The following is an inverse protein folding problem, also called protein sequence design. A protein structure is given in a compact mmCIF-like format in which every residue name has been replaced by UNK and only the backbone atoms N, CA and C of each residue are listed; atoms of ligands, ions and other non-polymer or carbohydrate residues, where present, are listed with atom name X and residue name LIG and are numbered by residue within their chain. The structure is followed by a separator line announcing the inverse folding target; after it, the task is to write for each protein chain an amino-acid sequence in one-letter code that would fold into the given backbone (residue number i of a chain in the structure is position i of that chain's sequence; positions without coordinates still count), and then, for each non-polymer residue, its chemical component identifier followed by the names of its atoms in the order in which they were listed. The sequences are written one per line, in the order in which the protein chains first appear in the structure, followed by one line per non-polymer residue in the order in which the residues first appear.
data_IF_360490451308
#
_entry.id   IF_360490451308
#
_cell.length_a   1.000
_cell.length_b   1.000
_cell.length_c   1.000
_cell.angle_alpha   90.00
_cell.angle_beta   90.00
_cell.angle_gamma   90.00
#
_symmetry.space_group_name_H-M   'P 1'
#
loop_
_entity.id
_entity.type
_entity.pdbx_description
1 polymer ?
#
# COMPACT_ATOMS: atom_id res chain seq x y z
N UNK A 1 -4.35 8.40 -14.82
CA UNK A 1 -3.24 8.08 -15.10
C UNK A 1 -2.97 7.36 -16.62
N UNK A 2 -2.47 7.20 -17.47
CA UNK A 2 -2.33 6.46 -18.88
C UNK A 2 -1.84 5.03 -18.28
N UNK A 3 -3.20 3.75 -18.96
CA UNK A 3 -3.03 2.70 -18.29
C UNK A 3 -1.83 1.75 -19.18
N UNK A 4 -0.87 1.09 -18.80
CA UNK A 4 -0.32 0.08 -19.16
C UNK A 4 -0.56 -0.96 -20.25
N UNK A 5 0.00 -0.73 -21.29
CA UNK A 5 -0.16 -1.62 -22.72
C UNK A 5 -0.66 -3.26 -22.17
N UNK A 6 -1.30 -3.76 -22.56
CA UNK A 6 -1.24 -5.11 -22.32
C UNK A 6 -0.01 -5.58 -22.21
N UNK A 7 -0.15 -6.73 -21.51
CA UNK A 7 0.93 -7.68 -21.72
C UNK A 7 0.93 -8.71 -22.77
N UNK A 8 0.23 -9.25 -23.28
CA UNK A 8 -0.09 -9.92 -24.83
C UNK A 8 0.71 -9.13 -26.12
N UNK A 9 0.41 -7.96 -25.80
CA UNK A 9 0.92 -6.50 -27.10
C UNK A 9 2.67 -7.07 -26.60
N UNK A 10 2.98 -6.84 -25.38
CA UNK A 10 5.00 -6.90 -24.88
C UNK A 10 5.43 -7.78 -25.62
N UNK A 11 4.37 -9.43 -25.45
CA UNK A 11 4.99 -10.41 -25.52
C UNK A 11 5.13 -10.57 -27.31
N UNK A 12 4.29 -10.27 -28.24
CA UNK A 12 4.41 -10.12 -29.47
C UNK A 12 5.21 -9.24 -30.01
N UNK A 13 5.65 -7.96 -29.15
CA UNK A 13 6.53 -7.38 -30.09
C UNK A 13 8.11 -7.86 -29.52
N UNK A 14 8.11 -8.70 -28.45
CA UNK A 14 9.62 -8.81 -28.08
C UNK A 14 9.72 -10.61 -29.28
N UNK A 15 8.85 -11.42 -29.29
CA UNK A 15 9.29 -12.23 -29.70
C UNK A 15 9.32 -12.06 -31.13
N UNK A 16 8.66 -11.07 -31.81
CA UNK A 16 8.80 -10.34 -33.45
C UNK A 16 10.74 -9.93 -33.27
N UNK A 17 10.56 -9.09 -32.18
CA UNK A 17 12.10 -8.52 -32.70
C UNK A 17 13.24 -9.74 -32.09
N UNK A 18 13.40 -10.86 -31.26
CA UNK A 18 13.40 -12.41 -31.43
C UNK A 18 13.19 -12.90 -32.45
N UNK A 19 12.55 -12.74 -33.25
CA UNK A 19 12.61 -13.61 -34.91
C UNK A 19 13.02 -12.70 -35.52
N UNK A 20 13.82 -11.84 -35.34
CA UNK A 20 14.78 -11.14 -36.38
C UNK A 20 14.30 -9.80 -36.81
N UNK A 21 13.27 -9.05 -36.84
CA UNK A 21 12.72 -7.68 -36.63
C UNK A 21 13.67 -6.54 -35.93
N UNK A 22 14.11 -5.79 -36.80
CA UNK A 22 14.42 -4.61 -36.00
C UNK A 22 13.27 -4.02 -35.01
N UNK A 23 13.84 -3.30 -33.69
CA UNK A 23 13.28 -2.40 -33.02
C UNK A 23 11.98 -1.71 -33.58
N UNK A 24 12.11 -0.91 -35.06
CA UNK A 24 11.65 0.11 -35.76
C UNK A 24 10.71 -0.90 -36.74
N UNK A 25 10.88 -1.88 -37.45
CA UNK A 25 10.20 -2.54 -37.69
C UNK A 25 8.64 -3.25 -36.97
N UNK A 26 9.03 -3.77 -36.22
CA UNK A 26 8.18 -4.42 -34.83
C UNK A 26 7.25 -3.32 -33.99
N UNK A 27 7.73 -1.86 -33.98
CA UNK A 27 7.58 -0.38 -33.94
C UNK A 27 6.20 -0.39 -34.73
N UNK A 28 6.19 -0.37 -36.26
CA UNK A 28 5.52 -0.03 -37.34
C UNK A 28 4.56 -1.48 -37.22
N UNK A 29 4.90 -2.40 -37.50
CA UNK A 29 4.28 -3.71 -37.52
C UNK A 29 2.82 -3.38 -36.46
N UNK A 30 3.38 -3.42 -34.89
CA UNK A 30 2.50 -3.31 -33.72
C UNK A 30 1.71 -1.66 -33.61
N UNK A 31 2.01 -0.96 -34.58
CA UNK A 31 1.64 0.55 -34.06
C UNK A 31 1.68 1.34 -33.25
N UNK A 32 3.21 1.20 -33.01
CA UNK A 32 3.42 1.89 -31.54
C UNK A 32 4.76 2.73 -31.62
N UNK A 33 5.07 3.36 -30.56
CA UNK A 33 6.57 4.15 -30.74
C UNK A 33 7.44 3.23 -30.75
N UNK A 34 8.46 3.50 -31.27
CA UNK A 34 9.63 2.92 -31.48
C UNK A 34 10.46 3.41 -29.88
N UNK A 35 10.41 3.95 -29.47
CA UNK A 35 10.84 4.04 -27.96
C UNK A 35 10.37 3.01 -26.80
N UNK A 36 9.26 2.96 -26.90
CA UNK A 36 8.51 1.97 -26.19
C UNK A 36 8.92 0.57 -26.86
N UNK A 37 8.48 0.10 -27.93
CA UNK A 37 9.12 -1.33 -28.66
C UNK A 37 10.72 -1.80 -28.29
N UNK A 38 11.46 -0.33 -28.04
CA UNK A 38 12.73 -0.98 -27.92
C UNK A 38 12.99 -0.63 -26.38
N UNK A 39 12.28 -0.11 -25.51
CA UNK A 39 12.23 -0.13 -23.50
C UNK A 39 11.90 -1.53 -23.43
N UNK A 40 10.63 -2.13 -24.01
CA UNK A 40 10.18 -3.69 -23.73
C UNK A 40 11.28 -4.35 -24.25
N UNK A 41 12.13 -4.54 -25.03
CA UNK A 41 13.21 -5.55 -25.72
C UNK A 41 14.33 -5.54 -24.47
N UNK A 42 14.94 -3.94 -24.12
CA UNK A 42 15.65 -3.74 -23.11
C UNK A 42 15.24 -4.43 -21.57
N UNK A 43 14.05 -4.64 -21.47
CA UNK A 43 13.89 -4.54 -20.09
C UNK A 43 13.69 -6.35 -20.12
N UNK A 44 13.32 -6.74 -21.35
CA UNK A 44 13.11 -8.28 -21.81
C UNK A 44 14.73 -9.02 -21.68
N UNK A 45 15.75 -8.29 -22.65
CA UNK A 45 16.95 -9.10 -21.87
C UNK A 45 17.61 -8.48 -20.81
N UNK A 46 17.15 -7.89 -19.89
CA UNK A 46 17.73 -7.47 -18.68
C UNK A 46 17.36 -7.95 -17.79
N UNK A 47 15.72 -8.71 -17.74
CA UNK A 47 15.18 -8.73 -16.42
C UNK A 47 14.46 -9.85 -16.42
N UNK A 48 14.05 -10.53 -18.15
CA UNK A 48 13.43 -11.46 -18.29
C UNK A 48 11.94 -11.08 -17.77
N UNK A 49 11.83 -10.09 -18.09
CA UNK A 49 10.12 -9.90 -17.39
C UNK A 49 9.37 -8.29 -18.39
N UNK A 50 8.33 -8.92 -19.21
CA UNK A 50 7.44 -7.54 -19.61
C UNK A 50 6.58 -7.54 -18.47
N UNK A 51 6.39 -7.66 -17.28
CA UNK A 51 5.82 -7.09 -16.20
C UNK A 51 5.68 -5.39 -16.41
N UNK A 52 4.58 -4.29 -16.49
CA UNK A 52 4.15 -3.63 -16.18
C UNK A 52 4.92 -3.14 -14.82
N UNK A 53 5.50 -2.34 -14.29
CA UNK A 53 6.30 -1.75 -13.28
C UNK A 53 5.00 -1.14 -12.56
N UNK A 54 4.78 -1.06 -11.23
CA UNK A 54 3.61 -0.81 -10.45
C UNK A 54 3.96 0.43 -10.69
N UNK A 55 2.21 1.36 -10.97
CA UNK A 55 1.70 2.46 -11.20
C UNK A 55 1.42 2.91 -9.84
N UNK A 56 1.60 3.98 -9.78
CA UNK A 56 1.04 5.17 -8.63
C UNK A 56 1.94 5.03 -7.76
N UNK A 57 1.45 5.73 -6.71
CA UNK A 57 2.46 6.28 -5.07
C UNK A 57 2.74 4.40 -4.65
N UNK A 58 3.86 4.72 -4.33
CA UNK A 58 4.43 3.79 -3.43
C UNK A 58 3.45 3.51 -2.21
N UNK A 59 2.81 2.48 -1.56
CA UNK A 59 2.01 2.49 -0.17
C UNK A 59 3.09 2.21 1.13
N UNK A 60 3.87 3.05 0.89
CA UNK A 60 4.79 2.95 1.97
C UNK A 60 4.44 4.31 2.55
N UNK A 61 4.13 4.02 4.44
CA UNK A 61 4.38 5.49 4.95
C UNK A 61 5.98 5.22 5.67
N UNK A 62 5.86 6.03 5.86
CA UNK A 62 6.89 6.66 6.90
C UNK A 62 6.81 6.27 8.26
N UNK A 63 5.49 5.47 8.88
CA UNK A 63 5.26 5.04 9.33
C UNK A 63 5.41 3.85 10.01
N UNK A 64 5.93 2.72 8.47
CA UNK A 64 6.36 1.53 8.28
C UNK A 64 7.36 1.14 8.79
N UNK A 65 8.46 2.06 9.51
CA UNK A 65 9.72 1.91 9.96
C UNK A 65 9.77 1.88 11.07
N UNK A 66 8.53 2.24 11.86
CA UNK A 66 8.55 2.65 13.15
C UNK A 66 7.21 1.43 13.76
N UNK A 67 6.87 0.45 13.11
CA UNK A 67 5.49 -0.72 13.11
C UNK A 67 6.21 -1.10 14.28
N UNK A 68 7.06 -1.42 14.92
CA UNK A 68 7.03 -2.25 15.86
C UNK A 68 7.03 -1.61 16.91
N UNK A 69 7.13 -0.32 17.25
CA UNK A 69 7.28 0.67 18.37
C UNK A 69 5.68 1.00 18.28
N UNK A 70 5.17 1.45 17.39
CA UNK A 70 3.43 1.91 17.24
C UNK A 70 2.86 0.78 17.59
N UNK A 71 3.00 -0.53 17.95
CA UNK A 71 1.81 -1.54 18.10
C UNK A 71 2.41 -2.13 20.07
N UNK A 72 4.11 -2.09 19.93
CA UNK A 72 3.76 -1.92 21.60
C UNK A 72 3.30 -1.19 21.87
N UNK A 73 3.36 -0.11 21.65
CA UNK A 73 2.32 1.14 22.49
C UNK A 73 0.87 1.00 22.69
N UNK A 74 0.31 -0.29 21.96
CA UNK A 74 -1.09 -0.58 21.94
C UNK A 74 -1.32 -1.54 23.02
N UNK A 75 -0.25 -2.38 22.71
CA UNK A 75 -0.20 -4.05 23.23
C UNK A 75 0.07 -3.71 24.77
N UNK A 76 -0.04 -2.44 25.45
CA UNK A 76 0.40 -2.07 26.59
C UNK A 76 -0.91 -2.25 27.67
N UNK A 77 -1.46 -3.74 27.68
CA UNK A 77 -3.09 -3.76 27.86
C UNK A 77 -3.60 -2.56 28.98
N UNK A 78 -3.02 -1.55 30.10
CA UNK A 78 -3.42 -1.27 30.77
C UNK A 78 -3.93 0.08 30.38
N UNK A 79 -3.69 0.41 28.98
CA UNK A 79 -3.20 2.09 28.60
C UNK A 79 -4.12 1.38 27.68
N UNK A 80 -5.53 2.88 27.64
CA UNK A 80 -6.26 3.27 26.38
C UNK A 80 -5.49 4.33 25.48
N UNK A 81 -4.78 4.02 24.93
CA UNK A 81 -3.49 5.15 24.22
C UNK A 81 -4.81 5.54 22.93
N UNK A 82 -4.69 7.20 22.96
CA UNK A 82 -5.52 7.94 21.52
C UNK A 82 -4.34 7.81 20.55
N UNK A 83 -4.68 8.28 19.35
CA UNK A 83 -4.37 8.32 17.92
C UNK A 83 -3.40 9.35 18.51
N UNK A 84 -3.80 10.60 19.18
CA UNK A 84 -2.88 11.76 19.12
C UNK A 84 -1.63 11.24 20.31
N UNK A 85 -1.87 10.65 21.23
CA UNK A 85 -0.37 10.34 21.94
C UNK A 85 0.32 9.03 20.95
N UNK A 86 -0.12 8.81 20.75
CA UNK A 86 0.85 8.37 19.86
C UNK A 86 1.65 9.05 18.83
N UNK A 87 0.37 9.96 18.42
CA UNK A 87 1.67 10.84 17.38
C UNK A 87 2.31 11.45 18.11
N UNK A 88 2.60 11.85 19.57
CA UNK A 88 3.50 12.50 20.26
C UNK A 88 4.54 11.77 20.88
N UNK A 89 3.87 10.22 21.27
CA UNK A 89 5.00 9.76 21.45
C UNK A 89 6.37 9.27 20.09
N UNK A 90 5.84 9.26 18.93
CA UNK A 90 6.43 9.42 17.26
C UNK A 90 7.19 10.53 17.75
N UNK A 91 6.73 11.69 17.85
CA UNK A 91 7.65 13.16 17.74
C UNK A 91 8.88 12.87 18.67
N UNK A 92 8.63 12.86 19.97
CA UNK A 92 9.32 12.86 21.15
C UNK A 92 10.61 11.57 21.15
N UNK A 93 9.78 10.39 20.68
CA UNK A 93 10.93 9.20 20.79
C UNK A 93 11.76 8.56 19.91
N UNK A 94 10.94 9.10 18.33
CA UNK A 94 11.35 8.78 17.18
C UNK A 94 11.84 9.77 16.34
N UNK A 95 11.37 11.17 17.15
CA UNK A 95 11.69 12.63 15.82
C UNK A 95 10.50 12.17 14.61
N UNK A 96 9.67 11.64 14.52
CA UNK A 96 8.72 11.13 13.32
C UNK A 96 7.51 11.87 14.04
N UNK A 97 7.33 13.37 13.33
CA UNK A 97 6.32 14.37 13.19
C UNK A 97 4.83 13.57 12.61
N UNK A 98 3.72 13.10 12.83
CA UNK A 98 2.60 12.46 12.12
C UNK A 98 1.39 12.97 12.99
N UNK A 99 0.44 13.57 11.47
CA UNK A 99 -1.22 13.43 11.80
C UNK A 99 -2.10 12.39 12.58
N UNK A 100 -2.92 12.65 13.14
CA UNK A 100 -3.20 12.07 13.97
C UNK A 100 -4.25 10.94 12.50
N UNK A 101 -4.49 11.29 11.03
CA UNK A 101 -4.92 10.72 10.08
C UNK A 101 -3.86 10.21 9.57
N UNK A 102 -2.58 10.45 10.19
CA UNK A 102 -1.64 9.21 9.20
C UNK A 102 -1.43 8.24 10.30
N UNK A 103 -1.28 8.68 11.78
CA UNK A 103 -1.39 7.44 12.38
C UNK A 103 -2.60 6.74 12.21
N UNK A 104 -4.05 7.00 11.75
CA UNK A 104 -5.31 5.91 11.68
C UNK A 104 -5.42 5.30 10.44
N UNK A 105 -4.34 6.03 9.52
CA UNK A 105 -4.40 5.28 7.79
C UNK A 105 -3.36 4.00 8.33
N UNK A 106 -2.59 4.42 9.67
CA UNK A 106 -1.10 3.26 9.25
C UNK A 106 -2.17 1.97 10.02
N UNK A 107 -3.46 1.99 11.00
CA UNK A 107 -3.60 1.24 11.71
C UNK A 107 -4.90 0.49 10.50
N UNK A 108 -5.95 1.51 10.13
CA UNK A 108 -6.28 0.84 8.87
C UNK A 108 -6.11 0.61 7.50
N UNK A 109 -4.85 0.31 7.16
CA UNK A 109 -4.39 -0.10 6.48
C UNK A 109 -3.52 -1.81 7.05
N UNK A 110 -3.50 -2.20 8.23
CA UNK A 110 -3.74 -3.22 8.81
C UNK A 110 -4.87 -3.98 9.35
N UNK A 111 -5.80 -3.58 8.99
CA UNK A 111 -7.25 -3.92 9.81
C UNK A 111 -7.03 -3.90 10.92
N UNK A 112 -6.43 -2.85 11.49
CA UNK A 112 -6.44 -3.11 12.93
C UNK A 112 -7.63 -1.95 13.43
N UNK A 113 -9.05 -2.16 13.91
CA UNK A 113 -9.75 -0.94 14.33
C UNK A 113 -10.06 -1.24 15.85
N UNK A 114 -10.27 -0.24 16.25
CA UNK A 114 -11.00 -0.34 17.26
C UNK A 114 -12.58 -0.94 18.08
N UNK A 115 -13.13 -1.79 18.53
CA UNK A 115 -13.71 -2.78 18.76
C UNK A 115 -14.69 -1.63 19.55
N UNK A 116 -15.84 -1.67 18.42
CA UNK A 116 -17.05 -0.97 19.05
C UNK A 116 -18.01 -1.62 19.11
N UNK A 117 -18.25 -1.47 20.76
CA UNK A 117 -19.23 -2.01 21.63
C UNK A 117 -19.83 -1.41 21.45
N UNK A 118 -21.41 -1.31 20.98
CA UNK A 118 -22.55 -0.56 21.63
C UNK A 118 -22.84 -0.97 22.80
N UNK A 119 -23.03 0.23 24.00
CA UNK A 119 -23.60 -0.07 25.32
C UNK A 119 -24.82 -0.57 25.12
N UNK A 120 -25.27 -2.11 25.47
CA UNK A 120 -26.78 -2.24 25.50
C UNK A 120 -27.14 -1.59 26.68
N UNK A 121 -28.15 -1.40 26.78
CA UNK A 121 -28.81 -0.63 27.93
C UNK A 121 -29.19 -1.85 29.16
N UNK A 122 -28.74 -1.69 30.21
CA UNK A 122 -29.63 -2.49 31.07
C UNK A 122 -30.65 -2.96 30.50
N UNK A 123 -30.42 -4.51 31.08
CA UNK A 123 -32.08 -5.29 30.63
C UNK A 123 -32.72 -4.72 32.27
N UNK A 124 -34.15 -4.28 31.47
CA UNK A 124 -35.27 -4.02 32.75
C UNK A 124 -35.40 -5.30 33.64
N UNK A 125 -35.20 -6.54 33.14
CA UNK A 125 -35.66 -7.25 33.88
C UNK A 125 -34.61 -7.96 34.82
N UNK A 126 -33.45 -7.92 35.33
CA UNK A 126 -32.62 -8.35 35.67
C UNK A 126 -32.26 -7.01 37.15
N UNK A 127 -32.53 -7.32 38.43
CA UNK A 127 -31.77 -6.35 39.34
C UNK A 127 -30.60 -6.36 39.12
N UNK A 128 -30.38 -4.49 38.35
CA UNK A 128 -28.65 -4.40 39.08
C UNK A 128 -28.59 -4.01 40.23
N UNK A 129 -27.75 -4.17 41.14
CA UNK A 129 -27.77 -4.36 41.81
C UNK A 129 -27.32 -2.36 42.51
N UNK A 130 -27.25 -1.57 42.10
CA UNK A 130 -26.89 -0.51 42.27
C UNK A 130 -27.86 0.46 42.29
N UNK A 131 -28.75 0.58 43.42
CA UNK A 131 -29.12 1.71 43.82
C UNK A 131 -28.47 2.27 45.35
N UNK A 132 -28.17 2.91 45.31
CA UNK A 132 -27.76 4.44 46.26
C UNK A 132 -26.91 5.52 45.46
#
# INVERSE_FOLDING_TARGET
MARALSLDLRKRVVDAIDAGLSTREAARRFSIGISTSGAWYRAWVSNGSLEPGRQGKPRISKLDAHEAFILALVDTDDRDITLAEIAACLESERGVKASVTTVHAFFAKRGITYKKRRRTPPSSNVRTFWRR
#
